data_IF_429132843047
#
_entry.id   IF_429132843047
#
_cell.length_a   1.000
_cell.length_b   1.000
_cell.length_c   1.000
_cell.angle_alpha   90.00
_cell.angle_beta   90.00
_cell.angle_gamma   90.00
#
_symmetry.space_group_name_H-M   'P 1'
#
loop_
_entity.id
_entity.type
_entity.pdbx_description
1 polymer ?
#
# COMPACT_ATOMS: atom_id res chain seq x y z
N UNK A 1 33.23 -12.20 -39.95
CA UNK A 1 33.60 -12.25 -41.76
C UNK A 1 33.77 -13.17 -42.55
N UNK A 2 32.43 -13.22 -43.24
CA UNK A 2 31.38 -14.19 -43.45
C UNK A 2 31.66 -15.11 -44.94
N UNK A 3 30.82 -16.00 -45.27
CA UNK A 3 29.83 -16.01 -46.86
C UNK A 3 28.56 -16.66 -46.44
N UNK A 4 27.65 -16.45 -47.22
CA UNK A 4 26.42 -16.51 -47.54
C UNK A 4 26.40 -17.12 -48.74
N UNK A 5 25.34 -17.85 -49.14
CA UNK A 5 24.28 -18.11 -50.70
C UNK A 5 23.18 -19.21 -49.88
N UNK A 6 21.80 -18.73 -49.37
CA UNK A 6 20.93 -18.97 -50.96
C UNK A 6 20.18 -19.64 -51.08
N UNK A 7 19.14 -20.37 -51.29
CA UNK A 7 18.62 -21.25 -52.32
C UNK A 7 16.83 -22.15 -51.49
N UNK A 8 16.45 -21.13 -51.97
CA UNK A 8 14.47 -21.33 -52.39
C UNK A 8 14.31 -22.04 -51.83
N UNK A 9 12.56 -21.73 -51.55
CA UNK A 9 11.32 -22.25 -51.16
C UNK A 9 10.44 -22.92 -52.18
N UNK A 10 9.93 -24.56 -52.25
CA UNK A 10 8.80 -24.79 -52.77
C UNK A 10 7.95 -25.36 -51.89
N UNK A 11 6.81 -25.35 -51.68
CA UNK A 11 5.69 -25.65 -50.57
C UNK A 11 4.89 -26.89 -51.74
N UNK A 12 4.50 -28.45 -50.87
CA UNK A 12 3.89 -28.79 -51.10
C UNK A 12 3.41 -29.96 -50.47
N UNK A 13 2.40 -30.67 -50.00
CA UNK A 13 1.08 -30.89 -48.91
C UNK A 13 1.28 -32.28 -48.31
N UNK A 14 0.63 -32.41 -47.01
CA UNK A 14 -0.15 -33.74 -46.57
C UNK A 14 1.09 -34.94 -46.34
N UNK A 15 0.96 -35.73 -45.15
CA UNK A 15 -0.02 -35.65 -44.03
C UNK A 15 0.20 -36.37 -42.78
N UNK A 16 -0.70 -36.14 -41.76
CA UNK A 16 -0.44 -36.84 -40.36
C UNK A 16 -0.08 -37.96 -39.97
N UNK A 17 0.46 -38.73 -38.93
CA UNK A 17 1.24 -39.85 -38.68
C UNK A 17 1.58 -40.41 -37.74
N UNK A 18 0.76 -41.13 -36.50
CA UNK A 18 1.61 -41.22 -35.21
C UNK A 18 2.42 -41.87 -34.87
N UNK A 19 3.24 -41.61 -34.34
CA UNK A 19 4.57 -42.60 -33.54
C UNK A 19 4.77 -42.82 -32.29
N UNK A 20 4.44 -44.11 -31.30
CA UNK A 20 4.43 -44.38 -29.69
C UNK A 20 5.97 -45.23 -30.15
N UNK A 21 7.16 -44.38 -29.01
CA UNK A 21 7.93 -45.16 -28.71
C UNK A 21 8.01 -45.94 -27.67
N UNK A 22 8.32 -46.93 -27.72
CA UNK A 22 8.54 -48.35 -26.35
C UNK A 22 9.91 -48.52 -26.60
N UNK A 23 9.98 -48.47 -24.92
CA UNK A 23 12.22 -48.77 -24.88
C UNK A 23 11.66 -49.99 -23.99
N UNK A 24 13.33 -50.38 -24.10
CA UNK A 24 12.70 -52.15 -23.38
C UNK A 24 13.28 -52.46 -22.17
N UNK A 25 13.20 -53.77 -21.32
CA UNK A 25 13.87 -54.19 -19.82
C UNK A 25 14.77 -55.17 -20.09
N UNK A 26 16.46 -55.24 -19.73
CA UNK A 26 16.98 -56.46 -19.51
C UNK A 26 17.80 -55.78 -18.23
N UNK A 27 17.79 -57.09 -17.39
CA UNK A 27 18.95 -57.37 -16.21
C UNK A 27 19.94 -57.85 -16.70
N UNK A 28 21.06 -58.54 -15.15
CA UNK A 28 20.67 -58.36 -13.79
C UNK A 28 22.04 -58.12 -13.31
N UNK A 29 22.14 -57.22 -11.87
CA UNK A 29 22.97 -57.81 -10.79
C UNK A 29 24.53 -58.59 -10.31
N UNK A 30 25.24 -58.23 -9.14
CA UNK A 30 25.08 -57.59 -8.01
C UNK A 30 26.46 -57.51 -7.25
N UNK A 31 26.21 -56.56 -5.92
CA UNK A 31 27.23 -56.15 -4.68
C UNK A 31 27.10 -55.34 -3.91
N UNK A 32 26.04 -54.87 -3.20
CA UNK A 32 26.61 -54.75 -1.33
C UNK A 32 27.31 -54.08 -1.28
N UNK A 33 26.62 -52.60 -0.07
CA UNK A 33 27.18 -52.63 1.13
C UNK A 33 26.29 -51.36 2.16
N UNK A 34 25.83 -51.86 3.01
CA UNK A 34 24.54 -51.31 3.63
C UNK A 34 24.99 -49.40 4.13
N UNK A 35 24.33 -48.83 4.70
CA UNK A 35 24.22 -47.92 5.91
C UNK A 35 23.11 -47.52 5.98
N UNK A 36 22.06 -47.72 7.30
CA UNK A 36 21.32 -47.57 8.28
C UNK A 36 20.70 -46.08 7.97
N UNK A 37 19.69 -45.93 8.12
CA UNK A 37 18.98 -44.81 8.40
C UNK A 37 17.99 -45.43 9.68
N UNK A 38 18.05 -44.71 10.59
CA UNK A 38 16.94 -44.93 11.64
C UNK A 38 15.88 -44.07 11.65
N UNK A 39 14.75 -44.69 11.74
CA UNK A 39 13.44 -43.74 11.83
C UNK A 39 13.04 -44.82 13.24
N UNK A 40 13.31 -43.37 14.33
CA UNK A 40 12.19 -43.83 15.76
C UNK A 40 10.86 -44.06 15.41
N UNK A 41 10.56 -45.07 15.57
CA UNK A 41 8.96 -45.39 15.93
C UNK A 41 8.31 -45.26 17.29
N UNK A 42 7.66 -44.77 18.05
CA UNK A 42 7.59 -44.91 19.99
C UNK A 42 5.83 -45.26 19.86
N UNK A 43 5.33 -46.11 20.20
CA UNK A 43 4.37 -46.55 20.61
C UNK A 43 3.92 -46.06 22.13
N UNK A 44 2.74 -46.11 22.71
CA UNK A 44 1.83 -46.25 23.24
C UNK A 44 1.49 -45.57 24.96
N UNK A 45 0.54 -45.96 25.54
CA UNK A 45 -0.77 -45.25 25.53
C UNK A 45 -1.68 -45.14 26.93
N UNK A 46 -2.40 -43.41 27.13
CA UNK A 46 -3.29 -43.71 28.17
C UNK A 46 -4.71 -43.47 27.73
N UNK A 47 -5.77 -44.21 28.24
CA UNK A 47 -7.44 -43.82 28.22
C UNK A 47 -7.68 -42.88 28.63
N UNK A 48 -9.44 -42.22 28.20
CA UNK A 48 -10.55 -42.62 28.25
C UNK A 48 -11.64 -41.87 27.57
N UNK A 49 -12.50 -42.52 27.34
CA UNK A 49 -14.16 -42.57 26.91
C UNK A 49 -14.52 -40.79 26.72
N UNK A 50 -15.40 -41.04 25.26
CA UNK A 50 -16.92 -40.63 25.30
C UNK A 50 -17.31 -41.83 24.25
N UNK A 51 -19.00 -41.73 24.69
CA UNK A 51 -19.60 -43.02 24.14
C UNK A 51 -20.06 -42.37 22.17
N UNK A 52 -20.13 -43.55 21.36
CA UNK A 52 -20.99 -43.58 20.45
C UNK A 52 -22.58 -43.70 20.57
N UNK A 53 -23.15 -42.92 19.66
CA UNK A 53 -23.98 -43.50 18.46
C UNK A 53 -24.21 -42.35 17.49
N UNK A 54 -25.05 -42.96 16.55
CA UNK A 54 -24.71 -42.62 14.71
C UNK A 54 -26.28 -42.15 14.35
N UNK A 55 -26.32 -41.04 13.39
CA UNK A 55 -27.25 -40.66 12.72
C UNK A 55 -27.53 -40.37 11.49
N UNK A 56 -27.76 -41.10 10.37
CA UNK A 56 -27.44 -41.08 8.79
C UNK A 56 -28.51 -39.48 8.74
N UNK A 57 -28.09 -39.12 7.48
CA UNK A 57 -28.68 -38.89 6.36
C UNK A 57 -28.48 -38.61 5.15
N UNK A 58 -28.38 -39.24 4.34
CA UNK A 58 -28.47 -38.92 2.60
C UNK A 58 -28.95 -37.75 2.32
N UNK A 59 -28.14 -37.42 0.99
CA UNK A 59 -28.99 -36.66 -0.17
C UNK A 59 -28.26 -36.62 -1.39
N UNK A 60 -29.06 -37.11 -2.40
CA UNK A 60 -28.03 -37.85 -3.26
C UNK A 60 -28.66 -36.53 -4.96
N UNK A 61 -27.11 -36.38 -5.78
CA UNK A 61 -27.45 -35.29 -6.51
C UNK A 61 -28.11 -35.68 -7.80
N UNK A 62 -28.87 -34.89 -8.28
CA UNK A 62 -29.43 -35.05 -9.64
C UNK A 62 -29.40 -33.71 -10.69
N UNK A 63 -28.65 -34.41 -11.73
CA UNK A 63 -28.76 -33.38 -12.99
C UNK A 63 -29.83 -33.17 -13.64
N UNK A 64 -30.44 -31.94 -14.86
CA UNK A 64 -30.83 -32.53 -15.95
C UNK A 64 -30.94 -31.42 -16.35
N UNK A 65 -30.90 -31.28 -18.14
CA UNK A 65 -30.78 -30.49 -19.05
C UNK A 65 -32.04 -29.89 -19.97
N UNK A 66 -31.37 -29.09 -20.53
CA UNK A 66 -32.19 -28.26 -21.94
C UNK A 66 -33.71 -28.06 -21.72
N UNK A 67 -33.96 -26.56 -22.63
CA UNK A 67 -35.05 -26.32 -23.50
C UNK A 67 -35.54 -25.16 -23.12
N UNK A 68 -35.79 -24.45 -24.63
CA UNK A 68 -36.59 -23.20 -24.92
C UNK A 68 -37.41 -23.36 -25.42
N UNK A 69 -38.37 -21.90 -24.33
CA UNK A 69 -39.29 -21.03 -25.43
C UNK A 69 -40.05 -20.00 -24.33
N UNK A 70 -40.33 -18.83 -25.50
CA UNK A 70 -41.02 -17.61 -24.84
C UNK A 70 -42.35 -18.17 -24.85
N UNK A 71 -43.11 -17.73 -24.28
CA UNK A 71 -44.16 -16.17 -24.95
C UNK A 71 -44.41 -15.28 -23.88
N UNK A 72 -45.34 -14.00 -25.25
CA UNK A 72 -45.68 -12.68 -24.76
C UNK A 72 -46.54 -12.48 -24.24
N UNK A 73 -47.06 -11.10 -23.84
CA UNK A 73 -48.13 -10.32 -23.92
C UNK A 73 -48.84 -9.92 -22.71
N UNK A 74 -48.73 -8.82 -22.36
CA UNK A 74 -49.58 -7.27 -22.25
C UNK A 74 -50.54 -7.02 -20.60
N UNK A 75 -50.30 -5.81 -20.12
CA UNK A 75 -51.22 -4.96 -20.06
C UNK A 75 -52.00 -5.23 -18.47
N UNK A 76 -52.02 -4.17 -17.62
CA UNK A 76 -52.85 -3.47 -17.20
C UNK A 76 -52.24 -2.35 -16.42
N UNK A 77 -53.05 -0.92 -16.58
CA UNK A 77 -52.64 0.18 -15.72
C UNK A 77 -54.29 0.16 -14.75
N UNK A 78 -53.71 0.66 -13.18
CA UNK A 78 -54.53 1.86 -12.65
C UNK A 78 -53.54 2.25 -11.03
N UNK A 79 -53.07 3.05 -10.50
CA UNK A 79 -53.89 4.51 -10.17
C UNK A 79 -54.45 4.19 -9.25
N UNK A 80 -54.05 4.82 -7.76
CA UNK A 80 -54.33 5.59 -7.30
C UNK A 80 -54.20 5.86 -5.86
N UNK A 81 -54.02 7.18 -5.59
CA UNK A 81 -53.40 7.78 -4.27
C UNK A 81 -54.63 8.08 -3.41
N UNK A 82 -54.18 7.74 -2.24
CA UNK A 82 -55.05 9.23 -0.90
C UNK A 82 -54.75 8.95 0.18
N UNK A 83 -53.94 9.64 0.78
CA UNK A 83 -53.90 10.19 2.53
C UNK A 83 -54.61 11.67 2.88
N UNK A 84 -54.80 11.81 3.96
CA UNK A 84 -55.11 11.08 5.23
C UNK A 84 -57.01 12.21 5.82
N UNK A 85 -57.22 12.05 7.05
CA UNK A 85 -57.21 13.37 7.93
C UNK A 85 -56.64 13.09 9.77
N UNK A 86 -56.64 14.51 9.89
CA UNK A 86 -56.33 15.39 11.63
C UNK A 86 -57.32 15.42 12.31
N UNK A 87 -57.00 15.00 13.31
CA UNK A 87 -57.66 16.19 14.20
C UNK A 87 -58.41 15.81 15.58
N UNK A 88 -57.96 16.50 16.86
CA UNK A 88 -58.82 17.05 17.99
C UNK A 88 -59.12 16.41 19.24
N UNK A 89 -58.65 16.74 20.44
CA UNK A 89 -58.66 16.73 21.64
C UNK A 89 -59.76 16.03 23.18
N UNK A 90 -58.81 16.12 23.58
CA UNK A 90 -59.57 16.06 25.16
C UNK A 90 -60.46 15.04 26.11
N UNK A 91 -59.73 14.85 27.25
CA UNK A 91 -60.12 15.20 28.42
C UNK A 91 -59.92 14.60 29.52
N UNK A 92 -59.80 14.75 30.98
CA UNK A 92 -59.18 14.57 31.84
C UNK A 92 -59.36 13.04 32.98
N UNK A 93 -58.49 12.66 33.44
CA UNK A 93 -58.65 12.31 35.08
C UNK A 93 -57.66 12.46 36.06
N UNK A 94 -57.41 12.87 37.32
CA UNK A 94 -56.07 12.66 37.95
C UNK A 94 -56.05 10.99 38.91
N UNK A 95 -55.18 10.52 38.90
CA UNK A 95 -54.65 9.97 40.47
C UNK A 95 -53.03 10.38 40.72
N UNK A 96 -52.89 10.53 41.70
CA UNK A 96 -51.04 10.23 42.27
C UNK A 96 -50.86 8.65 42.56
N UNK A 97 -49.68 8.70 42.45
CA UNK A 97 -48.71 7.91 43.36
C UNK A 97 -47.29 8.48 43.49
N UNK A 98 -46.89 8.06 44.59
CA UNK A 98 -45.15 9.21 44.61
C UNK A 98 -43.95 8.08 44.08
N UNK A 99 -43.13 9.29 44.39
CA UNK A 99 -41.60 9.13 44.47
C UNK A 99 -40.41 7.95 43.30
N UNK A 100 -39.20 8.46 43.17
CA UNK A 100 -38.76 9.69 43.49
C UNK A 100 -37.53 10.28 42.48
N UNK A 101 -37.01 10.92 42.40
CA UNK A 101 -35.73 12.08 41.65
C UNK A 101 -34.95 11.72 41.93
N UNK A 102 -33.49 11.64 41.19
CA UNK A 102 -32.35 12.14 40.77
C UNK A 102 -31.98 12.29 39.25
N UNK A 103 -32.45 13.30 39.24
CA UNK A 103 -31.47 14.44 38.34
C UNK A 103 -31.62 15.72 38.81
N UNK A 104 -30.42 16.20 38.95
CA UNK A 104 -30.43 17.71 39.52
C UNK A 104 -29.51 18.81 38.87
N UNK A 105 -30.32 19.73 38.46
CA UNK A 105 -29.51 21.06 37.01
C UNK A 105 -29.02 21.88 38.52
N UNK A 106 -27.68 22.33 38.20
CA UNK A 106 -27.19 23.33 38.59
C UNK A 106 -27.52 24.12 39.62
N UNK A 107 -26.25 25.06 40.01
CA UNK A 107 -26.48 26.02 40.68
C UNK A 107 -24.77 27.27 39.99
N UNK A 108 -25.42 28.06 39.57
CA UNK A 108 -23.69 29.13 39.82
C UNK A 108 -23.37 30.07 40.57
N UNK A 109 -21.92 30.11 40.24
CA UNK A 109 -21.59 30.76 40.84
C UNK A 109 -20.45 31.72 40.48
N UNK A 110 -20.78 32.88 39.56
CA UNK A 110 -19.63 33.99 39.18
C UNK A 110 -18.33 34.18 39.83
N UNK A 111 -17.25 33.74 39.57
CA UNK A 111 -15.95 35.03 40.50
C UNK A 111 -15.08 35.74 38.70
N UNK A 112 -15.37 37.07 39.05
CA UNK A 112 -15.00 37.68 38.33
C UNK A 112 -13.58 38.04 38.31
N UNK A 113 -12.65 37.72 37.96
CA UNK A 113 -10.68 37.94 38.07
C UNK A 113 -10.31 39.22 36.98
N UNK A 114 -9.90 40.50 37.11
CA UNK A 114 -9.29 41.02 35.64
C UNK A 114 -7.89 40.83 35.76
N UNK A 115 -7.95 40.36 34.50
CA UNK A 115 -6.75 40.53 34.06
C UNK A 115 -5.96 41.43 33.03
N UNK A 116 -5.05 42.33 33.15
CA UNK A 116 -4.33 43.42 33.00
C UNK A 116 -3.80 43.48 31.55
N UNK A 117 -4.46 44.02 30.47
CA UNK A 117 -3.23 43.64 29.36
C UNK A 117 -2.00 44.57 29.22
N UNK A 118 -1.06 43.79 29.14
CA UNK A 118 0.88 44.45 29.29
C UNK A 118 0.37 44.50 27.52
N UNK A 119 0.96 45.26 26.85
CA UNK A 119 1.35 45.42 25.36
C UNK A 119 3.02 44.61 25.30
N UNK A 120 3.45 43.60 24.74
CA UNK A 120 4.58 43.07 24.28
C UNK A 120 4.51 43.52 22.70
N UNK A 121 5.50 44.18 22.18
CA UNK A 121 6.19 44.16 20.84
C UNK A 121 7.10 43.50 20.14
N UNK A 122 6.40 42.84 19.05
CA UNK A 122 7.93 42.09 18.43
C UNK A 122 8.99 40.77 18.73
N UNK A 123 8.61 39.40 18.00
CA UNK A 123 9.54 38.86 16.99
C UNK A 123 8.93 38.31 16.52
N UNK A 124 8.93 38.34 14.91
CA UNK A 124 9.15 37.67 13.91
C UNK A 124 9.28 35.83 14.43
N UNK A 125 8.99 35.10 14.82
CA UNK A 125 8.65 33.86 14.65
C UNK A 125 7.71 33.55 13.52
N UNK A 126 7.98 32.51 12.27
CA UNK A 126 7.35 31.86 11.53
C UNK A 126 6.44 31.07 12.18
N UNK A 127 5.43 31.36 12.49
CA UNK A 127 4.21 30.61 13.27
C UNK A 127 3.70 29.12 12.14
N UNK A 128 4.76 28.21 13.00
CA UNK A 128 4.38 26.82 11.76
C UNK A 128 2.95 26.45 12.59
N UNK A 129 1.90 26.39 11.82
CA UNK A 129 0.72 25.94 12.15
C UNK A 129 0.60 24.72 12.51
N UNK A 130 0.79 24.03 13.47
CA UNK A 130 0.11 22.43 13.51
C UNK A 130 -1.36 22.66 13.09
N UNK A 131 -1.27 21.51 12.38
CA UNK A 131 -1.85 20.96 11.48
C UNK A 131 -3.50 20.28 12.49
N UNK A 132 -4.75 20.54 12.84
CA UNK A 132 -5.42 19.95 13.97
C UNK A 132 -5.61 18.55 13.19
N UNK A 133 -5.80 17.55 14.00
CA UNK A 133 -6.38 16.15 13.89
C UNK A 133 -7.70 16.39 13.60
N UNK A 134 -8.37 15.78 12.65
CA UNK A 134 -9.82 16.17 12.00
C UNK A 134 -10.35 16.64 10.90
N UNK A 135 -9.61 17.38 11.09
CA UNK A 135 -9.50 18.06 9.43
C UNK A 135 -9.69 17.84 8.01
N UNK A 136 -10.35 17.92 7.08
CA UNK A 136 -10.14 17.19 6.10
C UNK A 136 -8.52 17.28 5.13
N UNK A 137 -8.95 16.77 3.88
CA UNK A 137 -7.75 16.61 2.93
C UNK A 137 -7.59 18.12 2.56
N UNK A 138 -8.87 18.69 2.00
CA UNK A 138 -8.81 20.32 1.61
C UNK A 138 -8.45 20.96 2.58
N UNK A 139 -8.69 21.11 3.61
CA UNK A 139 -8.41 21.92 4.91
C UNK A 139 -6.78 22.09 5.56
N UNK A 140 -6.29 20.54 5.42
CA UNK A 140 -5.18 20.04 5.46
C UNK A 140 -4.42 20.69 4.09
N UNK A 141 -4.59 20.59 3.25
CA UNK A 141 -3.54 20.86 2.01
C UNK A 141 -3.61 22.26 1.68
N UNK A 142 -4.79 22.92 2.22
CA UNK A 142 -4.91 24.53 2.23
C UNK A 142 -4.03 24.86 3.55
N UNK A 143 -3.08 24.51 4.20
CA UNK A 143 -2.29 25.11 5.15
C UNK A 143 -1.00 24.26 5.10
N UNK A 144 -0.96 23.50 4.02
CA UNK A 144 0.35 22.31 4.12
C UNK A 144 1.05 23.29 2.52
N UNK A 145 0.75 23.82 1.66
CA UNK A 145 0.85 24.35 0.40
C UNK A 145 -0.15 25.77 0.20
N UNK A 146 0.98 26.62 -0.23
CA UNK A 146 -0.12 27.59 -0.84
C UNK A 146 -0.42 27.52 -2.69
N UNK A 147 0.14 26.15 -3.32
CA UNK A 147 0.19 25.77 -4.80
C UNK A 147 -1.24 24.96 -4.67
N UNK A 148 -1.93 25.97 -5.67
CA UNK A 148 -3.39 25.54 -5.67
C UNK A 148 -3.29 24.25 -6.77
N UNK A 149 -2.37 24.18 -7.99
CA UNK A 149 -2.33 22.97 -8.53
C UNK A 149 -1.93 21.79 -7.55
N UNK A 150 -0.89 21.65 -6.66
CA UNK A 150 -0.55 20.58 -5.94
C UNK A 150 -1.79 20.14 -5.27
N UNK A 151 -2.65 21.16 -4.65
CA UNK A 151 -3.64 20.60 -4.15
C UNK A 151 -4.80 19.90 -4.89
N UNK A 152 -5.15 21.00 -6.24
CA UNK A 152 -5.81 19.62 -6.91
C UNK A 152 -5.42 18.55 -7.29
N UNK A 153 -4.29 18.35 -7.65
CA UNK A 153 -3.51 16.95 -8.15
C UNK A 153 -3.45 15.92 -6.88
N UNK A 154 -3.28 16.20 -5.54
CA UNK A 154 -3.47 15.57 -4.37
C UNK A 154 -4.83 14.98 -4.19
N UNK A 155 -5.88 15.83 -4.40
CA UNK A 155 -7.13 15.94 -4.10
C UNK A 155 -7.49 14.87 -5.29
N UNK A 156 -7.32 15.05 -6.59
CA UNK A 156 -7.73 14.09 -7.51
C UNK A 156 -7.43 12.91 -7.29
N UNK A 157 -5.90 12.61 -7.06
CA UNK A 157 -5.08 11.28 -6.63
C UNK A 157 -5.99 10.48 -5.60
N UNK A 158 -6.67 11.91 -4.37
CA UNK A 158 -7.00 10.61 -3.07
C UNK A 158 -8.43 10.59 -3.58
N UNK A 159 -8.83 10.99 -4.70
CA UNK A 159 -10.25 9.74 -5.62
C UNK A 159 -10.09 8.73 -6.43
N UNK A 160 -9.52 8.79 -6.70
CA UNK A 160 -8.65 7.84 -7.41
C UNK A 160 -8.02 6.34 -6.55
N UNK A 161 -7.31 6.78 -5.51
CA UNK A 161 -7.43 5.76 -3.91
C UNK A 161 -8.52 5.35 -3.45
N UNK A 162 -9.57 6.20 -3.08
CA UNK A 162 -10.85 5.80 -2.85
C UNK A 162 -11.63 4.94 -3.68
N UNK A 163 -11.42 5.10 -5.10
CA UNK A 163 -12.12 3.75 -6.05
C UNK A 163 -11.10 2.72 -5.98
N UNK A 164 -10.10 2.56 -5.75
CA UNK A 164 -9.10 1.62 -6.40
C UNK A 164 -9.68 0.88 -4.87
N UNK A 165 -9.58 1.14 -3.60
CA UNK A 165 -9.92 0.96 -2.21
C UNK A 165 -11.06 -0.07 -2.63
N UNK A 166 -12.23 0.57 -3.13
CA UNK A 166 -13.57 -0.28 -3.18
C UNK A 166 -13.56 -1.28 -4.38
N UNK A 167 -12.81 -1.03 -5.22
CA UNK A 167 -12.46 -2.03 -6.30
C UNK A 167 -11.49 -3.21 -5.92
N UNK A 168 -10.66 -3.60 -4.89
CA UNK A 168 -10.07 -4.49 -4.24
C UNK A 168 -10.85 -5.37 -3.48
N UNK A 169 -11.27 -4.11 -2.52
CA UNK A 169 -12.39 -4.92 -1.66
C UNK A 169 -13.54 -5.77 -2.08
N UNK A 170 -13.58 -5.73 -3.32
CA UNK A 170 -14.79 -6.39 -3.81
C UNK A 170 -14.75 -7.15 -5.36
N UNK A 171 -13.21 -7.24 -5.55
CA UNK A 171 -12.65 -7.74 -6.47
C UNK A 171 -12.97 -9.91 -6.72
N UNK A 172 -13.05 -10.20 -7.77
CA UNK A 172 -13.36 -11.56 -8.10
C UNK A 172 -11.87 -12.02 -8.31
N UNK A 173 -11.97 -13.04 -7.05
CA UNK A 173 -10.29 -13.26 -6.98
C UNK A 173 -10.37 -15.15 -7.25
N UNK A 174 -10.57 -15.42 -8.79
CA UNK A 174 -10.58 -16.87 -9.48
C UNK A 174 -9.09 -16.61 -10.64
N UNK A 175 -8.77 -18.16 -10.60
CA UNK A 175 -7.99 -18.68 -11.45
C UNK A 175 -6.65 -17.59 -10.99
N UNK A 176 -5.59 -16.98 -12.02
CA UNK A 176 -4.68 -16.43 -12.16
C UNK A 176 -4.64 -14.85 -11.74
N UNK A 177 -5.90 -14.60 -11.70
CA UNK A 177 -5.67 -12.89 -10.98
C UNK A 177 -7.10 -12.96 -10.40
N UNK A 178 -6.89 -11.24 -9.37
CA UNK A 178 -8.16 -10.90 -9.29
C UNK A 178 -8.43 -9.48 -9.99
N UNK A 179 -10.41 -9.94 -10.37
CA UNK A 179 -10.32 -8.74 -11.43
C UNK A 179 -11.93 -8.13 -10.79
N UNK A 180 -11.83 -6.92 -11.62
CA UNK A 180 -13.20 -5.71 -10.65
C UNK A 180 -13.59 -5.47 -12.46
N UNK A 181 -14.56 -4.70 -12.42
CA UNK A 181 -15.01 -4.09 -13.76
C UNK A 181 -14.82 -2.97 -13.49
N UNK A 182 -14.68 -2.21 -14.90
CA UNK A 182 -14.27 -0.90 -14.85
C UNK A 182 -14.95 -0.30 -16.44
N UNK A 183 -15.37 0.60 -16.43
CA UNK A 183 -16.87 0.74 -17.03
C UNK A 183 -17.53 -0.83 -17.83
N UNK A 184 -17.16 -0.97 -18.90
CA UNK A 184 -17.85 -2.58 -19.90
C UNK A 184 -17.00 -3.29 -19.93
N UNK A 185 -15.96 -3.26 -19.05
CA UNK A 185 -14.35 -4.25 -19.13
C UNK A 185 -14.18 -4.56 -18.15
N UNK A 186 -13.58 -6.29 -17.87
CA UNK A 186 -13.46 -6.89 -16.68
C UNK A 186 -11.47 -6.97 -16.88
N UNK A 187 -10.95 -6.31 -15.48
CA UNK A 187 -9.45 -6.15 -15.78
C UNK A 187 -9.13 -6.65 -14.27
N UNK A 188 -7.93 -7.36 -14.32
CA UNK A 188 -7.07 -7.47 -13.53
C UNK A 188 -6.76 -5.91 -12.69
N UNK A 189 -6.66 -6.07 -11.25
CA UNK A 189 -6.91 -4.75 -10.14
C UNK A 189 -5.68 -3.91 -10.34
N UNK A 190 -4.47 -4.56 -10.69
CA UNK A 190 -3.50 -3.61 -10.84
C UNK A 190 -3.52 -2.80 -12.39
N UNK A 191 -4.16 -3.21 -13.42
CA UNK A 191 -4.47 -2.64 -14.57
C UNK A 191 -5.44 -1.12 -14.23
N UNK A 192 -6.13 -2.32 -13.73
CA UNK A 192 -7.56 -0.98 -13.06
C UNK A 192 -6.90 0.24 -12.37
N UNK A 193 -6.09 0.08 -11.47
CA UNK A 193 -6.03 1.00 -10.43
C UNK A 193 -5.17 2.04 -11.16
N UNK A 194 -4.14 1.35 -12.17
CA UNK A 194 -3.42 2.23 -13.57
C UNK A 194 -4.40 3.20 -14.10
N UNK A 195 -5.17 2.59 -14.85
CA UNK A 195 -6.01 3.31 -15.49
C UNK A 195 -6.82 4.72 -14.55
N UNK A 196 -7.42 4.15 -13.57
CA UNK A 196 -7.77 5.30 -12.77
C UNK A 196 -7.06 6.23 -12.42
N UNK A 197 -5.56 5.98 -11.93
CA UNK A 197 -4.80 6.71 -11.86
C UNK A 197 -4.47 8.04 -12.99
N UNK A 198 -4.07 7.23 -14.18
CA UNK A 198 -4.27 8.39 -15.19
C UNK A 198 -5.27 9.05 -15.77
N UNK A 199 -6.17 8.65 -15.12
CA UNK A 199 -7.89 9.22 -15.52
C UNK A 199 -7.66 10.57 -14.24
N UNK A 200 -7.36 10.49 -13.20
CA UNK A 200 -7.28 11.44 -12.10
C UNK A 200 -6.10 12.01 -12.57
N UNK A 201 -5.03 11.91 -12.91
CA UNK A 201 -3.42 12.79 -13.40
C UNK A 201 -4.86 13.53 -14.34
N UNK A 202 -5.52 12.42 -15.49
CA UNK A 202 -5.58 13.99 -17.16
C UNK A 202 -6.50 14.86 -16.19
N UNK A 203 -7.96 14.84 -15.57
CA UNK A 203 -8.77 14.98 -14.83
C UNK A 203 -8.39 16.50 -13.75
N UNK A 204 -7.22 16.29 -13.32
CA UNK A 204 -6.33 17.48 -12.40
C UNK A 204 -5.97 18.07 -13.10
N UNK A 205 -5.53 18.37 -14.58
CA UNK A 205 -5.12 19.66 -15.51
C UNK A 205 -4.16 19.82 -15.47
N UNK A 206 -3.09 19.68 -14.27
CA UNK A 206 -1.66 19.93 -13.60
C UNK A 206 -0.60 19.43 -13.75
N UNK A 207 -0.92 17.80 -14.66
CA UNK A 207 -0.18 16.85 -14.38
C UNK A 207 0.18 17.08 -15.89
N UNK A 208 1.78 17.18 -16.71
CA UNK A 208 2.21 17.56 -17.83
C UNK A 208 2.78 15.49 -18.07
N UNK A 209 3.05 14.86 -17.15
CA UNK A 209 3.46 13.79 -17.65
C UNK A 209 3.51 12.78 -16.74
N UNK A 210 2.84 11.23 -16.90
CA UNK A 210 2.50 10.68 -15.87
C UNK A 210 3.65 9.31 -16.16
N UNK A 211 4.08 8.51 -15.58
CA UNK A 211 4.58 7.72 -15.57
C UNK A 211 4.36 6.20 -14.41
N UNK A 212 3.97 5.27 -15.57
CA UNK A 212 3.40 4.52 -14.02
C UNK A 212 4.60 2.79 -14.45
N UNK A 213 4.93 2.13 -13.33
CA UNK A 213 5.42 1.06 -12.94
C UNK A 213 5.33 -0.15 -14.06
N UNK A 214 3.72 -0.39 -14.31
CA UNK A 214 3.30 -1.48 -15.29
C UNK A 214 3.79 -1.20 -16.80
N UNK A 215 4.11 0.24 -17.25
CA UNK A 215 4.09 0.52 -18.25
C UNK A 215 5.16 1.95 -18.27
N UNK A 216 6.50 1.77 -18.28
CA UNK A 216 7.62 2.66 -17.99
C UNK A 216 7.69 3.82 -18.99
N UNK A 217 6.47 4.15 -19.75
CA UNK A 217 6.83 5.12 -20.39
C UNK A 217 6.34 6.47 -20.23
N UNK A 218 6.63 7.57 -20.38
CA UNK A 218 5.70 8.97 -20.43
C UNK A 218 4.90 9.53 -21.12
N UNK A 219 3.78 9.63 -20.29
CA UNK A 219 2.41 9.49 -21.03
C UNK A 219 2.24 11.04 -20.79
N UNK A 220 1.79 11.69 -21.90
CA UNK A 220 1.31 12.93 -21.86
C UNK A 220 -0.31 13.12 -21.05
N UNK A 221 -0.41 14.24 -20.14
CA UNK A 221 -1.74 14.14 -19.76
C UNK A 221 -2.01 15.56 -20.14
N UNK A 222 -1.44 16.25 -20.55
CA UNK A 222 -1.57 17.32 -21.06
C UNK A 222 -2.29 18.90 -20.55
N UNK A 223 -1.65 18.92 -18.97
CA UNK A 223 -1.17 19.79 -18.16
C UNK A 223 0.08 20.46 -18.88
N UNK A 224 0.66 21.60 -18.21
CA UNK A 224 1.67 22.90 -17.88
C UNK A 224 2.48 22.45 -17.72
N UNK A 225 3.71 23.05 -18.67
CA UNK A 225 5.34 22.92 -18.16
C UNK A 225 5.77 23.43 -17.05
N UNK A 226 5.19 25.11 -17.41
CA UNK A 226 5.72 25.69 -15.75
C UNK A 226 4.24 25.97 -14.98
N UNK A 227 4.58 25.58 -13.75
CA UNK A 227 3.54 25.60 -12.67
C UNK A 227 3.03 24.55 -12.87
N UNK A 228 3.36 23.72 -13.69
CA UNK A 228 2.47 22.13 -13.61
C UNK A 228 3.33 20.99 -12.76
N UNK A 229 3.20 19.54 -13.09
CA UNK A 229 3.53 18.72 -12.38
C UNK A 229 3.77 17.42 -13.51
N UNK A 230 4.85 16.46 -12.57
CA UNK A 230 5.11 15.30 -13.21
C UNK A 230 4.84 14.18 -12.58
N UNK A 231 4.42 13.01 -12.65
CA UNK A 231 3.80 11.71 -11.50
C UNK A 231 4.58 10.59 -11.96
N UNK A 232 5.04 10.04 -11.14
CA UNK A 232 5.74 8.65 -11.45
C UNK A 232 4.62 7.78 -10.02
N UNK A 233 3.96 6.75 -10.65
CA UNK A 233 3.19 5.83 -9.32
C UNK A 233 3.47 4.52 -9.68
N UNK A 234 3.43 3.70 -8.89
CA UNK A 234 2.91 2.05 -8.37
C UNK A 234 1.79 1.77 -8.78
N UNK A 235 1.02 1.45 -9.45
CA UNK A 235 -0.88 1.52 -9.56
C UNK A 235 -0.74 0.89 -8.08
N UNK A 236 -0.47 -0.27 -7.61
CA UNK A 236 -1.01 -1.59 -6.72
C UNK A 236 0.25 -2.41 -5.96
N UNK A 237 0.99 -1.79 -5.39
CA UNK A 237 2.33 -2.87 -4.51
C UNK A 237 1.27 -4.09 -4.04
N UNK A 238 1.83 -4.86 -4.16
CA UNK A 238 1.18 -6.39 -4.03
C UNK A 238 0.09 -6.83 -4.41
N UNK A 239 -0.30 -6.78 -5.50
CA UNK A 239 -1.16 -6.94 -6.94
C UNK A 239 -1.30 -8.49 -6.50
N UNK A 240 0.18 -8.68 -6.58
CA UNK A 240 0.37 -10.50 -6.76
C UNK A 240 -0.54 -11.36 -5.16
N UNK A 241 -0.60 -10.65 -4.72
CA UNK A 241 -1.25 -11.10 -2.99
C UNK A 241 -2.33 -10.67 -2.43
N UNK A 242 -3.24 -9.83 -2.72
CA UNK A 242 -4.96 -9.48 -3.11
C UNK A 242 -5.75 -10.87 -2.81
N UNK A 243 -5.45 -12.02 -3.59
CA UNK A 243 -6.45 -13.10 -3.35
C UNK A 243 -6.22 -13.46 -1.71
N UNK A 244 -4.90 -13.20 -1.13
CA UNK A 244 -4.66 -13.86 0.19
C UNK A 244 -4.88 -12.98 1.38
N UNK A 245 -5.89 -11.78 0.57
CA UNK A 245 -6.70 -10.74 1.76
C UNK A 245 -5.48 -10.06 2.80
N UNK A 246 -4.04 -10.09 2.23
CA UNK A 246 -2.95 -9.35 2.47
C UNK A 246 -3.29 -7.50 2.47
N UNK A 247 -2.84 -6.85 3.27
CA UNK A 247 -2.64 -5.53 2.82
C UNK A 247 -1.48 -4.88 1.73
N UNK A 248 -2.96 -3.92 1.06
CA UNK A 248 -1.99 -3.92 -0.65
C UNK A 248 -2.14 -1.99 -0.76
N UNK A 249 -1.04 -1.69 -1.53
CA UNK A 249 -1.45 0.07 -1.52
C UNK A 249 -0.79 0.38 -3.21
N UNK A 250 -0.73 1.75 -2.97
CA UNK A 250 -0.61 2.69 -4.47
C UNK A 250 0.87 3.46 -4.04
N UNK A 251 1.82 3.92 -4.52
CA UNK A 251 2.77 4.81 -4.06
C UNK A 251 2.90 5.81 -5.38
N UNK A 252 2.83 7.25 -5.13
CA UNK A 252 3.43 7.81 -5.80
C UNK A 252 3.90 9.07 -5.66
N UNK A 253 4.57 9.52 -6.37
CA UNK A 253 5.95 10.38 -6.23
C UNK A 253 5.52 12.29 -7.13
N UNK A 254 5.26 13.17 -6.61
CA UNK A 254 5.18 14.66 -7.77
C UNK A 254 5.99 15.53 -7.87
N UNK A 255 6.74 15.40 -9.00
CA UNK A 255 7.92 16.27 -9.44
C UNK A 255 7.44 17.21 -10.12
N UNK A 256 7.84 18.38 -9.74
CA UNK A 256 7.27 20.25 -10.39
C UNK A 256 8.04 19.91 -12.07
N UNK A 257 7.41 20.65 -12.93
CA UNK A 257 7.48 20.56 -14.50
C UNK A 257 7.28 19.44 -15.40
N UNK A 258 8.45 19.09 -16.28
CA UNK A 258 7.90 18.06 -17.40
C UNK A 258 9.30 17.12 -17.46
N UNK A 259 9.75 16.48 -16.31
CA UNK A 259 10.75 15.59 -16.17
C UNK A 259 10.95 14.38 -14.84
N UNK A 260 10.41 13.19 -15.28
CA UNK A 260 10.79 12.27 -14.43
C UNK A 260 12.54 11.46 -14.73
N UNK A 261 13.42 11.85 -15.18
CA UNK A 261 14.81 11.54 -15.29
C UNK A 261 15.59 12.81 -15.33
N UNK A 262 16.76 12.18 -14.81
CA UNK A 262 17.89 13.54 -14.47
C UNK A 262 17.41 14.36 -13.12
N UNK A 263 16.09 14.16 -12.58
CA UNK A 263 15.69 14.38 -10.93
C UNK A 263 16.29 13.28 -10.16
N UNK A 264 15.94 13.99 -8.83
CA UNK A 264 16.48 12.88 -8.08
C UNK A 264 15.14 13.11 -6.63
N UNK A 265 14.90 12.23 -5.83
CA UNK A 265 13.49 12.51 -4.86
C UNK A 265 13.85 12.94 -4.24
N UNK A 266 15.00 13.94 -3.95
CA UNK A 266 14.87 15.52 -3.11
C UNK A 266 14.24 16.17 -3.94
N UNK A 267 14.15 16.21 -5.01
CA UNK A 267 13.17 17.45 -5.91
C UNK A 267 11.70 16.94 -5.90
N UNK A 268 10.92 15.74 -5.13
CA UNK A 268 10.03 15.82 -5.05
C UNK A 268 9.10 17.59 -4.43
N UNK A 269 8.10 17.74 -4.89
CA UNK A 269 7.18 18.58 -3.98
C UNK A 269 5.89 18.14 -3.14
N UNK A 270 6.03 16.30 -3.62
CA UNK A 270 5.11 16.02 -2.64
C UNK A 270 5.10 14.34 -2.73
N UNK A 271 4.80 13.31 -1.87
CA UNK A 271 4.53 11.90 -2.24
C UNK A 271 3.44 11.39 -1.38
N UNK A 272 3.20 10.51 -1.65
CA UNK A 272 2.23 9.81 -1.16
C UNK A 272 1.66 8.20 -1.53
N UNK A 273 0.83 7.26 -0.48
CA UNK A 273 0.65 5.81 -0.82
C UNK A 273 -0.45 6.15 -0.09
N UNK A 274 -1.55 5.12 -1.19
CA UNK A 274 -2.90 4.79 -0.45
C UNK A 274 -2.45 3.38 0.15
N UNK A 275 -3.28 2.73 0.99
CA UNK A 275 -3.12 1.40 2.11
C UNK A 275 -4.55 1.00 1.57
N UNK A 276 -4.56 -0.42 1.27
CA UNK A 276 -5.88 -1.07 1.23
C UNK A 276 -5.66 -2.77 2.27
N UNK A 277 -5.68 -1.77 3.17
CA UNK A 277 -6.31 -2.63 4.12
C UNK A 277 -7.59 -3.08 4.91
N UNK A 278 -7.55 -3.25 6.42
CA UNK A 278 -8.89 -3.67 7.20
C UNK A 278 -9.57 -1.82 6.46
N UNK A 279 -8.58 -1.18 7.00
CA UNK A 279 -8.53 0.38 6.96
C UNK A 279 -8.04 1.06 5.56
N UNK A 280 -8.78 1.72 4.91
CA UNK A 280 -8.35 2.62 4.15
C UNK A 280 -7.79 3.91 3.95
N UNK A 281 -6.32 4.04 4.12
CA UNK A 281 -5.21 5.35 4.82
C UNK A 281 -4.87 5.89 3.33
N UNK A 282 -4.68 7.05 3.20
CA UNK A 282 -4.09 7.88 2.41
C UNK A 282 -2.75 8.32 3.10
N UNK A 283 -1.72 7.86 2.96
CA UNK A 283 -0.73 8.75 4.27
C UNK A 283 0.44 9.80 2.92
N UNK A 284 0.80 10.79 3.38
CA UNK A 284 0.95 12.18 2.46
C UNK A 284 2.33 12.75 3.25
N UNK A 285 3.26 12.78 2.38
CA UNK A 285 4.12 14.23 3.03
C UNK A 285 4.31 15.26 1.65
N UNK A 286 4.20 16.78 2.16
CA UNK A 286 4.75 18.34 1.56
C UNK A 286 5.91 18.43 1.56
N UNK A 287 6.54 18.38 1.11
CA UNK A 287 7.85 19.05 0.96
C UNK A 287 8.26 20.41 1.11
N UNK A 288 9.03 20.37 2.54
CA UNK A 288 8.42 22.03 2.86
C UNK A 288 8.04 22.57 4.12
N UNK A 289 6.64 21.51 4.07
CA UNK A 289 5.88 21.29 5.27
C UNK A 289 6.28 20.08 6.55
N UNK A 290 6.34 20.51 7.76
CA UNK A 290 6.75 19.72 8.63
C UNK A 290 5.58 18.04 8.97
N UNK A 291 6.44 16.53 8.62
CA UNK A 291 5.79 16.01 9.15
C UNK A 291 4.94 14.98 7.94
N UNK A 292 4.69 13.70 8.42
CA UNK A 292 4.16 12.90 7.44
C UNK A 292 2.80 12.47 7.99
N UNK A 293 1.80 12.46 6.91
CA UNK A 293 0.38 13.00 7.51
C UNK A 293 -0.67 12.07 6.63
N UNK A 294 -1.44 10.95 7.63
CA UNK A 294 -2.26 9.69 7.41
C UNK A 294 -3.81 10.48 7.74
N UNK A 295 -4.83 10.20 6.75
CA UNK A 295 -5.83 10.37 6.33
C UNK A 295 -6.82 8.74 6.23
N UNK A 296 -7.60 9.00 7.13
CA UNK A 296 -8.38 7.65 6.47
C UNK A 296 -9.79 7.90 6.03
N UNK A 297 -9.79 7.11 5.12
CA UNK A 297 -11.26 7.08 4.19
C UNK A 297 -12.86 6.71 5.40
N UNK A 298 -13.35 7.73 5.60
CA UNK A 298 -14.71 7.67 6.38
C UNK A 298 -15.42 6.82 5.56
N UNK A 299 -16.77 6.67 6.22
CA UNK A 299 -18.31 5.98 5.45
C UNK A 299 -18.39 6.69 4.47
N UNK A 300 -18.88 8.09 4.90
CA UNK A 300 -19.24 9.07 3.65
C UNK A 300 -18.29 9.46 2.44
N UNK A 301 -17.27 8.86 2.78
CA UNK A 301 -16.09 8.94 1.40
C UNK A 301 -15.16 9.76 1.53
N UNK A 302 -15.30 10.37 2.96
CA UNK A 302 -13.88 11.76 2.73
C UNK A 302 -13.02 11.33 3.36
N UNK A 303 -12.15 11.92 3.44
CA UNK A 303 -10.39 11.97 4.23
C UNK A 303 -10.54 12.76 5.09
N UNK A 304 -10.03 12.25 6.60
CA UNK A 304 -9.95 12.72 7.63
C UNK A 304 -8.84 13.09 7.99
N UNK A 305 -8.18 13.39 8.61
CA UNK A 305 -6.34 13.64 9.24
C UNK A 305 -6.45 12.96 10.49
N UNK A 306 -5.92 12.07 10.54
CA UNK A 306 -5.92 11.30 11.69
C UNK A 306 -5.08 10.95 12.39
N UNK A 307 -3.26 11.38 12.22
CA UNK A 307 -2.02 10.96 12.46
C UNK A 307 -1.17 12.11 11.57
N UNK A 308 -0.23 12.44 12.38
CA UNK A 308 0.87 13.19 12.20
C UNK A 308 2.39 12.37 12.40
N UNK A 309 3.47 12.44 11.85
CA UNK A 309 4.43 11.65 12.16
C UNK A 309 5.78 12.22 11.78
N UNK A 310 6.54 12.87 12.99
CA UNK A 310 7.71 14.21 13.06
C UNK A 310 9.07 13.07 13.38
N UNK A 311 9.04 11.86 14.06
CA UNK A 311 9.91 11.73 14.75
C UNK A 311 10.09 10.42 14.03
N UNK A 312 10.71 9.34 13.68
CA UNK A 312 11.30 8.02 13.71
C UNK A 312 12.14 7.58 14.98
N UNK A 313 11.96 6.94 15.94
CA UNK A 313 12.59 6.42 17.26
C UNK A 313 12.96 4.93 17.51
N UNK A 314 14.35 4.66 18.03
CA UNK A 314 14.53 3.83 18.45
C UNK A 314 13.46 2.19 18.40
N UNK A 315 13.85 1.32 18.32
CA UNK A 315 12.98 -0.09 18.68
C UNK A 315 12.94 -1.25 17.49
N UNK A 316 12.29 -2.24 18.67
CA UNK A 316 13.17 -3.84 17.69
C UNK A 316 12.26 -4.64 17.10
N UNK A 317 12.16 -3.53 15.62
CA UNK A 317 11.23 -4.01 14.63
C UNK A 317 11.87 -4.18 13.09
N UNK A 318 12.06 -5.56 12.15
CA UNK A 318 12.55 -5.28 11.33
C UNK A 318 11.65 -5.98 10.46
N UNK A 319 11.87 -5.48 8.52
CA UNK A 319 10.98 -6.24 7.93
C UNK A 319 12.04 -6.28 6.64
N UNK A 320 12.49 -7.65 6.71
CA UNK A 320 13.81 -7.82 5.89
C UNK A 320 13.19 -8.74 3.97
N UNK A 321 13.34 -7.55 3.62
CA UNK A 321 13.18 -7.49 1.87
C UNK A 321 14.47 -8.23 1.48
N UNK A 322 13.86 -9.38 0.26
CA UNK A 322 14.79 -10.37 -0.43
C UNK A 322 15.71 -11.46 0.53
N UNK A 323 15.34 -11.54 1.86
CA UNK A 323 15.71 -12.35 2.81
C UNK A 323 16.91 -13.41 2.36
N UNK A 324 16.29 -14.18 0.64
CA UNK A 324 17.33 -15.10 -0.04
C UNK A 324 18.92 -14.46 0.18
N UNK A 325 18.66 -13.60 -0.16
CA UNK A 325 20.38 -12.88 -0.20
C UNK A 325 20.96 -13.00 1.07
N UNK A 326 20.96 -13.25 2.19
CA UNK A 326 21.42 -13.92 3.13
C UNK A 326 21.87 -14.98 2.86
N UNK A 327 21.93 -15.87 1.94
CA UNK A 327 22.39 -17.15 1.74
C UNK A 327 23.57 -16.88 1.02
N UNK A 328 24.12 -15.95 0.05
CA UNK A 328 25.51 -15.57 -0.92
C UNK A 328 25.92 -13.87 -0.50
N UNK A 329 25.28 -13.38 0.50
CA UNK A 329 25.64 -11.71 1.31
C UNK A 329 25.80 -11.92 2.46
N UNK A 330 27.14 -12.27 3.72
CA UNK A 330 27.50 -12.49 4.57
C UNK A 330 27.17 -11.00 5.29
N UNK A 331 27.23 -9.82 4.35
CA UNK A 331 27.14 -8.78 5.67
C UNK A 331 25.68 -8.58 5.43
N UNK A 332 24.43 -8.94 4.65
CA UNK A 332 23.28 -9.22 5.28
C UNK A 332 23.00 -10.04 6.02
N UNK A 333 23.22 -11.29 6.24
CA UNK A 333 23.06 -12.31 7.06
C UNK A 333 23.59 -11.68 8.28
N UNK A 334 25.04 -11.30 8.57
CA UNK A 334 25.26 -10.93 9.78
C UNK A 334 24.42 -9.66 10.64
N UNK A 335 23.71 -8.70 9.13
CA UNK A 335 22.33 -7.81 10.17
C UNK A 335 21.33 -8.45 10.46
N UNK A 336 21.05 -9.23 9.67
CA UNK A 336 19.57 -10.34 10.27
C UNK A 336 19.98 -11.12 11.48
N UNK A 337 21.48 -11.73 11.29
CA UNK A 337 21.76 -12.34 12.72
C UNK A 337 21.29 -11.11 13.99
N UNK A 338 22.14 -10.36 13.62
CA UNK A 338 21.98 -8.99 15.14
C UNK A 338 20.58 -9.11 15.36
N UNK A 339 19.57 -8.80 14.83
CA UNK A 339 18.08 -8.52 14.72
C UNK A 339 17.39 -10.32 15.71
N UNK A 340 17.86 -10.43 15.08
CA UNK A 340 17.42 -11.94 15.44
C UNK A 340 18.12 -12.21 17.33
N UNK A 341 19.55 -12.27 16.97
CA UNK A 341 20.39 -12.25 18.42
C UNK A 341 19.40 -11.21 19.50
N UNK A 342 18.83 -10.12 19.19
CA UNK A 342 18.17 -8.98 20.05
C UNK A 342 17.10 -8.95 20.18
N UNK A 343 16.37 -9.82 19.29
CA UNK A 343 15.15 -10.55 19.56
C UNK A 343 13.79 -9.64 19.44
N UNK A 344 13.99 -8.84 18.00
CA UNK A 344 13.54 -7.95 17.42
C UNK A 344 11.88 -9.18 16.84
N UNK A 345 11.07 -7.97 16.96
CA UNK A 345 10.15 -8.42 16.18
C UNK A 345 10.06 -8.22 14.51
N UNK A 346 9.57 -9.75 13.83
CA UNK A 346 9.34 -9.81 12.51
C UNK A 346 8.11 -9.24 12.01
N UNK A 347 7.88 -8.43 10.98
CA UNK A 347 6.78 -7.94 9.90
C UNK A 347 7.63 -7.83 8.85
N UNK A 348 6.71 -8.76 7.39
CA UNK A 348 7.35 -8.34 6.41
C UNK A 348 6.02 -9.14 5.72
N UNK A 349 5.75 -8.35 4.43
CA UNK A 349 4.60 -8.94 4.19
C UNK A 349 5.31 -8.96 2.51
N UNK A 350 5.98 -8.40 1.82
CA UNK A 350 6.32 -8.81 0.23
C UNK A 350 5.90 -7.22 0.35
N UNK A 351 5.21 -6.71 0.21
CA UNK A 351 4.75 -5.22 -0.16
C UNK A 351 5.09 -4.10 0.25
N UNK A 352 5.56 -3.58 -0.14
CA UNK A 352 6.66 -1.76 0.21
C UNK A 352 5.57 -0.93 0.93
N UNK A 353 4.73 -0.92 0.72
CA UNK A 353 3.76 0.04 1.23
C UNK A 353 3.19 -0.74 2.67
N UNK A 354 2.82 -2.12 3.01
CA UNK A 354 2.54 -2.10 4.26
C UNK A 354 3.47 -2.17 5.36
N UNK A 355 4.35 -2.15 4.77
CA UNK A 355 5.85 -2.93 5.17
C UNK A 355 7.05 -1.74 5.75
N UNK A 356 6.59 -0.71 4.97
CA UNK A 356 7.67 0.73 5.52
C UNK A 356 6.01 1.41 6.20
N UNK A 357 5.03 1.65 5.44
CA UNK A 357 3.60 2.13 6.56
C UNK A 357 3.81 2.02 8.56
N UNK A 358 4.27 0.71 8.39
CA UNK A 358 4.73 0.15 9.73
C UNK A 358 5.66 1.03 10.41
N UNK A 359 6.30 1.21 10.04
CA UNK A 359 7.54 1.99 10.54
C UNK A 359 7.04 3.99 10.85
N UNK A 360 6.03 4.62 10.20
CA UNK A 360 5.39 5.47 9.96
C UNK A 360 4.61 5.67 11.02
N UNK A 361 3.63 4.42 11.28
CA UNK A 361 2.69 4.49 11.87
C UNK A 361 3.22 4.15 13.27
N UNK A 362 4.18 3.30 13.42
CA UNK A 362 4.67 2.90 15.04
C UNK A 362 6.00 3.69 15.18
N UNK A 363 6.48 5.05 14.49
CA UNK A 363 7.34 5.22 15.14
C UNK A 363 9.20 4.73 15.49
N UNK A 364 8.79 3.43 15.07
CA UNK A 364 9.86 2.71 14.80
C UNK A 364 10.38 1.64 14.06
N UNK A 365 11.30 0.99 14.24
CA UNK A 365 11.72 -0.08 13.15
C UNK A 365 12.55 0.24 12.04
N UNK A 366 13.02 -0.95 11.18
CA UNK A 366 13.90 -0.66 10.02
C UNK A 366 13.30 -1.72 9.00
N UNK A 367 13.14 -0.90 7.81
CA UNK A 367 12.89 -1.95 6.39
C UNK A 367 14.36 -2.06 5.73
N UNK A 368 14.94 -3.42 4.87
CA UNK A 368 15.77 -3.58 4.34
C UNK A 368 15.34 -4.54 3.23
N UNK A 369 16.06 -4.36 1.97
CA UNK A 369 16.08 -4.80 0.77
C UNK A 369 17.33 -4.74 0.31
N UNK A 370 18.27 -5.81 0.45
CA UNK A 370 19.36 -6.06 0.04
C UNK A 370 19.66 -6.83 -1.11
N UNK A 371 20.41 -6.80 -1.59
CA UNK A 371 21.19 -7.08 -3.04
C UNK A 371 22.21 -8.16 -2.57
N UNK A 372 22.23 -9.18 -3.69
CA UNK A 372 23.45 -10.59 -3.77
C UNK A 372 23.77 -10.56 -4.96
N UNK A 373 25.07 -11.51 -5.07
CA UNK A 373 25.16 -11.75 -6.68
C UNK A 373 24.10 -12.77 -7.20
N UNK A 374 23.30 -13.82 -6.24
CA UNK A 374 22.48 -14.76 -7.27
C UNK A 374 21.05 -13.63 -6.80
N UNK A 375 20.38 -12.70 -5.94
CA UNK A 375 19.39 -12.17 -5.78
C UNK A 375 19.60 -10.75 -6.23
N UNK A 376 19.24 -10.32 -7.76
CA UNK A 376 19.28 -8.62 -8.13
C UNK A 376 18.07 -7.90 -7.38
N UNK A 377 18.29 -6.61 -7.15
CA UNK A 377 17.25 -5.41 -6.90
C UNK A 377 16.47 -5.91 -7.53
N UNK A 378 14.81 -5.68 -6.90
CA UNK A 378 14.15 -5.82 -7.33
C UNK A 378 13.07 -4.22 -7.64
N UNK A 379 13.22 -3.46 -6.86
CA UNK A 379 12.47 -2.43 -6.16
C UNK A 379 13.01 -0.82 -7.11
N UNK A 380 12.52 -0.23 -7.69
CA UNK A 380 12.60 0.66 -8.28
C UNK A 380 12.86 1.94 -8.01
N UNK A 381 12.93 3.03 -8.42
CA UNK A 381 13.77 4.51 -7.68
C UNK A 381 12.94 4.94 -8.01
N UNK A 382 12.38 5.49 -8.81
CA UNK A 382 11.59 6.58 -9.48
C UNK A 382 9.75 6.03 -8.90
N UNK A 383 9.60 4.82 -8.97
CA UNK A 383 7.98 4.41 -8.60
C UNK A 383 7.71 4.06 -7.18
N UNK A 384 8.81 3.79 -6.29
CA UNK A 384 8.61 3.20 -5.29
C UNK A 384 9.63 3.90 -3.92
N UNK A 385 11.03 3.79 -4.62
CA UNK A 385 11.73 3.98 -3.75
C UNK A 385 12.06 5.92 -3.16
N UNK A 386 12.16 6.74 -3.91
CA UNK A 386 12.05 7.86 -3.76
C UNK A 386 10.99 8.27 -2.98
N UNK A 387 9.67 7.43 -3.53
CA UNK A 387 8.48 8.28 -3.49
C UNK A 387 8.48 8.03 -1.90
N UNK A 388 8.47 6.86 -1.45
CA UNK A 388 8.65 6.26 0.27
C UNK A 388 9.88 6.77 1.10
N UNK A 389 10.92 7.44 0.47
CA UNK A 389 12.05 7.99 1.07
C UNK A 389 11.75 9.35 1.28
N UNK A 390 10.50 10.06 0.37
CA UNK A 390 10.40 11.06 1.18
C UNK A 390 9.46 11.11 2.08
N UNK A 391 8.21 10.06 2.29
CA UNK A 391 7.36 10.14 3.47
C UNK A 391 7.87 9.47 4.66
N UNK A 392 9.36 8.76 4.87
CA UNK A 392 9.93 8.39 6.24
C UNK A 392 11.13 9.79 6.25
N UNK A 393 11.68 10.22 5.41
CA UNK A 393 12.58 11.16 5.77
C UNK A 393 11.32 12.23 6.78
N UNK A 394 10.18 13.11 5.80
CA UNK A 394 9.60 14.20 6.42
C UNK A 394 8.78 13.62 7.57
N UNK A 395 8.80 12.19 8.05
CA UNK A 395 8.33 11.76 9.54
C UNK A 395 9.23 11.46 10.26
N UNK A 396 10.59 12.10 10.01
CA UNK A 396 11.56 11.99 10.88
C UNK A 396 12.73 10.71 10.91
N UNK A 397 12.36 9.78 9.94
CA UNK A 397 13.05 8.83 9.83
C UNK A 397 14.51 9.10 8.81
N UNK A 398 15.01 8.46 8.64
CA UNK A 398 16.52 7.75 7.44
C UNK A 398 16.13 6.93 6.24
N UNK A 399 16.72 7.46 5.08
CA UNK A 399 16.63 6.31 4.46
C UNK A 399 18.39 5.82 4.00
N UNK A 400 18.04 5.16 3.59
CA UNK A 400 20.12 4.70 2.97
C UNK A 400 19.61 3.38 1.71
N UNK A 401 20.84 3.82 0.54
CA UNK A 401 21.04 2.82 -0.21
C UNK A 401 22.08 2.19 -0.13
N UNK A 402 23.00 2.49 1.38
CA UNK A 402 24.30 2.26 1.84
C UNK A 402 25.27 3.10 1.67
N UNK A 403 24.94 4.15 0.97
CA UNK A 403 25.93 5.42 0.74
C UNK A 403 25.73 6.28 1.00
N UNK A 404 23.95 6.64 0.29
CA UNK A 404 23.79 8.14 0.38
C UNK A 404 21.90 8.14 0.81
N UNK A 405 21.07 8.90 0.86
CA UNK A 405 19.78 8.69 0.89
C UNK A 405 19.38 8.80 -0.20
N UNK A 406 18.21 7.68 -0.35
CA UNK A 406 17.76 7.77 -1.61
C UNK A 406 17.31 8.89 -2.46
N UNK A 407 17.18 10.00 -1.28
CA UNK A 407 16.27 11.12 -2.22
C UNK A 407 17.90 11.80 -2.79
N UNK A 408 18.83 11.55 -2.63
CA UNK A 408 19.89 12.03 -3.12
C UNK A 408 20.48 11.31 -4.68
N UNK A 409 19.84 9.98 -4.77
CA UNK A 409 20.14 9.81 -6.16
C UNK A 409 18.89 9.95 -7.33
N UNK A 410 19.90 10.50 -8.35
CA UNK A 410 19.46 10.41 -9.41
C UNK A 410 18.99 9.54 -10.30
N UNK A 411 18.11 9.67 -11.06
CA UNK A 411 16.88 9.04 -11.45
C UNK A 411 17.11 8.61 -13.14
N UNK A 412 18.50 8.12 -13.32
CA UNK A 412 18.99 8.36 -14.80
C UNK A 412 17.95 7.56 -15.76
N UNK A 413 17.40 5.96 -15.82
CA UNK A 413 16.21 5.91 -16.14
C UNK A 413 15.13 5.09 -15.48
N UNK A 414 13.81 5.37 -15.92
CA UNK A 414 12.68 5.07 -15.74
C UNK A 414 12.30 3.91 -14.74
N UNK A 415 13.75 2.77 -15.18
CA UNK A 415 13.43 1.49 -14.69
C UNK A 415 14.53 1.28 -13.65
N UNK A 416 15.45 2.36 -13.25
CA UNK A 416 16.42 2.31 -12.48
C UNK A 416 16.37 1.56 -11.35
N UNK A 417 16.74 0.74 -10.66
CA UNK A 417 16.59 -0.13 -9.50
C UNK A 417 17.65 0.43 -8.38
N UNK A 418 17.52 -0.06 -7.10
CA UNK A 418 17.81 0.26 -6.33
C UNK A 418 17.51 -0.41 -4.97
N UNK A 419 19.30 -1.29 -4.07
CA UNK A 419 18.55 -1.49 -2.87
C UNK A 419 17.85 0.02 -1.94
N UNK A 420 17.53 -0.93 -0.49
CA UNK A 420 16.95 0.13 0.08
C UNK A 420 17.13 -0.29 1.42
N UNK A 421 17.15 1.01 2.43
CA UNK A 421 16.93 0.38 3.62
C UNK A 421 16.01 2.00 4.04
N UNK A 422 14.84 1.85 5.14
CA UNK A 422 14.05 3.01 5.71
C UNK A 422 13.79 2.71 7.03
N UNK A 423 13.90 3.64 8.18
CA UNK A 423 13.79 3.18 9.07
C UNK A 423 14.51 4.24 10.57
N UNK A 424 14.61 3.59 11.52
CA UNK A 424 15.39 4.62 12.96
C UNK A 424 16.83 4.93 12.45
N UNK A 425 17.32 6.15 12.62
CA UNK A 425 18.94 6.77 12.79
C UNK A 425 19.93 5.64 13.14
N UNK A 426 19.67 4.70 14.36
CA UNK A 426 20.91 4.44 14.35
C UNK A 426 20.59 2.67 13.74
N UNK A 427 19.27 2.36 13.21
CA UNK A 427 19.32 1.14 12.27
C UNK A 427 19.62 1.90 11.05
N UNK A 428 19.78 2.61 10.74
CA UNK A 428 20.56 2.85 9.07
C UNK A 428 22.05 2.97 9.42
N UNK A 429 22.68 3.90 10.27
CA UNK A 429 23.60 3.72 10.90
C UNK A 429 24.23 2.11 11.06
N UNK A 430 23.76 1.32 11.45
CA UNK A 430 24.17 -0.18 11.51
C UNK A 430 23.63 -1.12 10.40
N UNK A 431 22.44 -0.26 9.46
CA UNK A 431 22.47 -1.08 8.43
C UNK A 431 24.45 -1.17 6.88
N UNK A 432 24.13 0.73 7.18
CA UNK A 432 25.48 1.33 6.31
C UNK A 432 26.68 0.76 6.91
N UNK A 433 27.11 0.67 8.19
CA UNK A 433 28.39 0.32 8.70
C UNK A 433 28.48 -1.34 8.58
N UNK A 434 27.06 -2.79 8.42
CA UNK A 434 27.52 -3.67 8.37
C UNK A 434 27.58 -3.85 7.39
N UNK A 435 27.12 -3.43 6.06
CA UNK A 435 27.07 -3.86 4.87
C UNK A 435 28.66 -3.16 4.28
N UNK A 436 29.01 -1.96 4.64
CA UNK A 436 30.02 -1.37 3.51
C UNK A 436 31.33 -0.37 4.59
N UNK A 437 30.90 -1.16 6.25
CA UNK A 437 32.09 -0.84 7.29
C UNK A 437 32.22 0.79 7.78
N UNK A 438 31.41 1.82 7.24
CA UNK A 438 31.43 2.97 7.60
C UNK A 438 29.51 3.21 7.53
N UNK A 439 29.72 4.43 8.22
CA UNK A 439 28.31 5.25 7.90
C UNK A 439 28.45 7.01 8.28
N UNK A 440 27.85 7.25 6.89
CA UNK A 440 27.45 8.48 6.43
C UNK A 440 26.95 9.08 7.89
N UNK A 441 25.98 8.85 8.52
CA UNK A 441 25.21 9.26 9.47
C UNK A 441 25.81 9.60 10.96
N UNK A 442 26.61 8.86 10.73
CA UNK A 442 27.41 8.38 12.48
C UNK A 442 27.67 9.84 13.15
N UNK A 443 28.34 10.61 12.31
CA UNK A 443 28.94 12.19 12.80
C UNK A 443 28.13 13.27 12.73
N UNK A 444 26.64 12.75 11.91
CA UNK A 444 25.76 14.15 12.17
C UNK A 444 24.82 14.44 12.91
N UNK A 445 25.16 15.28 13.66
CA UNK A 445 24.48 16.28 14.90
C UNK A 445 22.54 15.60 14.55
N UNK A 446 22.04 15.55 15.86
CA UNK A 446 20.19 15.48 15.56
C UNK A 446 20.17 16.60 15.28
N UNK A 447 19.37 16.89 14.41
CA UNK A 447 18.25 18.32 13.78
C UNK A 447 19.14 19.07 12.56
N UNK A 448 20.21 18.86 12.20
CA UNK A 448 21.11 18.73 10.97
C UNK A 448 20.31 18.39 9.79
N UNK A 449 19.27 18.83 8.78
CA UNK A 449 18.70 18.23 7.58
C UNK A 449 20.04 18.16 7.21
N UNK A 450 20.48 17.13 6.91
CA UNK A 450 21.52 16.44 5.28
C UNK A 450 21.36 17.46 3.80
#
# INVERSE_FOLDING_TARGET
LPITKAGKHIFSELPRGTLRVKLPLSSPKPLVSDFFVFTILCRDPFFFFFFDQPLAMETSITCYSRGILLPSVSSQRSSTLVSPPSSFSASSSFKRLKSSSIFGDSLRLASRSQLKATKAKNNGASTVTKCEIGQSLEEFLAQATPDKGLRTLLTCMGEALRTIAFKVRTASCGGTACVNSFGDEQLAVDMLADKLLFEALQYSHVCKYACSEEVPELQDMGGPVEGGFSVAFDPLDGSSIVDTNFTVGTIFGVWPGDKLTGVTGGDQVAAAMGIYGPRTTYVLAVKGFPGTHEFLLLDEGKWQHVKETTEINEGKMFSPGNLRATFDNSEYSKLIDYYVKEKYTLRYTGGMVPDVNQIIVKEKGIFTNVTSPTAKAKLRLLFEVAPLGLLVENAGGFSSDGYKSVLDKTIVNLDDRTQVAYGSKNEIIRFEETLYGTSRLKNVPIGVTA
#
